data_IF_121454603245
#
_entry.id   IF_121454603245
#
_cell.length_a   1.000
_cell.length_b   1.000
_cell.length_c   1.000
_cell.angle_alpha   90.00
_cell.angle_beta   90.00
_cell.angle_gamma   90.00
#
_symmetry.space_group_name_H-M   'P 1'
#
loop_
_entity.id
_entity.type
_entity.pdbx_description
1 polymer ?
#
# COMPACT_ATOMS: atom_id res chain seq x y z
N UNK A 1 -15.64 -9.84 16.35
CA UNK A 1 -15.24 -10.55 15.31
C UNK A 1 -13.91 -10.85 15.06
N UNK A 2 -13.54 -11.58 14.02
CA UNK A 2 -12.68 -12.01 14.13
C UNK A 2 -11.69 -11.39 12.73
N UNK A 3 -10.60 -10.96 13.07
CA UNK A 3 -9.80 -10.17 11.44
C UNK A 3 -8.34 -11.23 11.21
N UNK A 4 -8.96 -12.10 9.89
CA UNK A 4 -7.34 -12.47 9.02
C UNK A 4 -7.01 -10.95 8.38
N UNK A 5 -6.06 -10.42 8.63
CA UNK A 5 -5.03 -9.69 7.45
C UNK A 5 -3.84 -10.37 7.18
N UNK A 6 -3.38 -9.46 5.94
CA UNK A 6 -2.66 -9.39 5.17
C UNK A 6 -2.22 -7.92 4.81
N UNK A 7 -1.21 -7.36 5.29
CA UNK A 7 -0.68 -5.99 5.87
C UNK A 7 0.57 -5.79 5.38
N UNK A 8 0.77 -6.53 4.16
CA UNK A 8 2.29 -6.51 3.29
C UNK A 8 1.97 -7.43 1.63
N UNK A 9 1.60 -6.28 1.30
CA UNK A 9 1.28 -6.91 -0.38
C UNK A 9 2.07 -5.84 -1.48
N UNK A 10 2.13 -5.69 -2.50
CA UNK A 10 2.55 -4.61 -3.25
C UNK A 10 1.68 -4.64 -4.78
N UNK A 11 1.36 -3.26 -5.46
CA UNK A 11 0.74 -3.04 -6.30
C UNK A 11 0.95 -3.92 -7.69
N UNK A 12 0.23 -3.57 -8.61
CA UNK A 12 1.22 -3.49 -10.10
C UNK A 12 2.33 -2.95 -10.20
N UNK A 13 2.68 -1.55 -9.56
CA UNK A 13 3.54 -0.51 -9.55
C UNK A 13 4.95 -0.89 -9.33
N UNK A 14 4.93 -1.91 -8.22
CA UNK A 14 6.11 -2.48 -7.82
C UNK A 14 6.92 -3.67 -8.95
N UNK A 15 8.01 -3.33 -9.05
CA UNK A 15 8.95 -4.26 -9.44
C UNK A 15 8.95 -5.64 -9.38
N UNK A 16 9.02 -6.96 -10.85
CA UNK A 16 8.44 -7.84 -10.30
C UNK A 16 7.11 -8.63 -9.93
N UNK A 17 6.05 -7.74 -9.90
CA UNK A 17 4.89 -7.77 -9.27
C UNK A 17 3.46 -8.20 -10.46
N UNK A 18 3.06 -8.81 -10.05
CA UNK A 18 2.02 -9.31 -11.13
C UNK A 18 1.37 -7.81 -11.42
N UNK A 19 1.10 -7.60 -12.99
CA UNK A 19 0.10 -6.67 -13.76
C UNK A 19 -1.09 -7.00 -13.17
N UNK A 20 -1.69 -8.07 -12.76
CA UNK A 20 -3.30 -8.33 -11.59
C UNK A 20 -3.39 -7.36 -10.37
N UNK A 21 -1.98 -7.15 -10.12
CA UNK A 21 -2.32 -6.76 -8.46
C UNK A 21 -3.23 -5.03 -8.93
N UNK A 22 -4.33 -5.39 -9.01
CA UNK A 22 -5.62 -4.58 -9.14
C UNK A 22 -6.81 -4.32 -8.26
N UNK A 23 -7.10 -3.28 -7.79
CA UNK A 23 -8.10 -2.96 -6.70
C UNK A 23 -9.22 -4.10 -6.65
N UNK A 24 -9.69 -4.66 -8.16
CA UNK A 24 -10.72 -5.79 -8.43
C UNK A 24 -10.03 -7.16 -7.88
N UNK A 25 -9.16 -7.30 -8.39
CA UNK A 25 -8.01 -8.54 -8.43
C UNK A 25 -8.32 -9.02 -6.59
N UNK A 26 -8.04 -7.61 -6.52
CA UNK A 26 -7.33 -7.92 -4.95
C UNK A 26 -9.00 -8.35 -3.90
N UNK A 27 -9.91 -7.37 -4.16
CA UNK A 27 -10.51 -7.85 -3.51
C UNK A 27 -11.26 -8.89 -3.78
N UNK A 28 -11.22 -9.85 -5.36
CA UNK A 28 -11.65 -11.20 -5.49
C UNK A 28 -11.25 -11.99 -4.55
N UNK A 29 -9.59 -12.23 -4.47
CA UNK A 29 -9.05 -13.42 -4.00
C UNK A 29 -8.56 -13.12 -2.76
N UNK A 30 -8.52 -11.86 -2.51
CA UNK A 30 -8.77 -12.10 -0.70
C UNK A 30 -9.93 -12.18 -0.20
N UNK A 31 -11.12 -11.99 -0.47
CA UNK A 31 -12.44 -12.36 -0.08
C UNK A 31 -12.32 -14.14 -0.19
N UNK A 32 -11.78 -14.57 -1.46
CA UNK A 32 -11.70 -16.21 -1.72
C UNK A 32 -10.40 -16.91 -0.53
N UNK A 33 -9.77 -16.27 -0.33
CA UNK A 33 -8.66 -16.81 0.15
C UNK A 33 -9.33 -16.52 1.82
N UNK A 34 -10.12 -15.84 2.40
CA UNK A 34 -11.18 -15.46 3.63
C UNK A 34 -10.17 -13.81 4.40
N UNK A 35 -9.45 -13.62 3.58
CA UNK A 35 -8.81 -12.32 4.38
C UNK A 35 -10.14 -11.27 4.25
N UNK A 36 -10.02 -10.76 5.83
CA UNK A 36 -11.13 -9.37 5.70
C UNK A 36 -10.40 -8.36 6.11
N UNK A 37 -8.91 -8.30 6.28
CA UNK A 37 -8.60 -6.89 6.13
C UNK A 37 -6.94 -6.58 5.44
N UNK A 38 -6.88 -6.19 4.49
CA UNK A 38 -5.58 -5.95 3.40
C UNK A 38 -5.11 -4.56 3.62
N UNK A 39 -3.93 -5.00 3.21
CA UNK A 39 -2.76 -3.64 3.23
C UNK A 39 -3.30 -3.64 1.67
N UNK A 40 -3.06 -2.02 1.42
CA UNK A 40 -3.33 -0.98 0.17
C UNK A 40 -2.03 -1.78 -1.12
N UNK A 41 -0.94 -1.68 -0.24
CA UNK A 41 0.35 -1.70 -1.09
C UNK A 41 0.85 -0.84 -1.50
N UNK A 42 2.02 0.40 -1.91
CA UNK A 42 2.45 1.09 -2.55
C UNK A 42 1.86 2.21 -2.55
N UNK A 43 1.37 3.08 -1.22
CA UNK A 43 0.24 4.09 -1.61
C UNK A 43 0.66 5.34 -1.63
N UNK A 44 2.90 5.33 -1.79
CA UNK A 44 3.37 6.40 -2.32
C UNK A 44 3.46 6.61 -3.52
N UNK A 45 3.15 5.45 -4.51
CA UNK A 45 3.28 5.31 -5.68
C UNK A 45 2.12 6.22 -6.54
N UNK A 46 2.28 7.81 -7.30
CA UNK A 46 1.67 8.69 -7.70
C UNK A 46 0.28 7.61 -8.30
N UNK A 47 0.77 6.91 -9.26
CA UNK A 47 -0.32 6.28 -10.04
C UNK A 47 -1.90 5.34 -9.11
N UNK A 48 -0.88 4.94 -7.97
CA UNK A 48 -1.90 3.45 -7.72
C UNK A 48 -2.65 4.67 -6.51
N UNK A 49 -1.72 5.85 -5.54
CA UNK A 49 -2.33 6.63 -4.72
C UNK A 49 -3.42 7.16 -5.68
N UNK A 50 -3.75 7.38 -7.13
CA UNK A 50 -4.52 7.73 -7.77
C UNK A 50 -6.01 6.74 -7.78
N UNK A 51 -6.03 5.65 -8.22
CA UNK A 51 -6.42 4.92 -8.31
C UNK A 51 -6.98 4.81 -6.85
N UNK A 52 -6.54 4.39 -5.84
CA UNK A 52 -7.28 4.68 -4.04
C UNK A 52 -7.76 5.15 -4.03
N UNK A 53 -7.66 6.45 -4.46
CA UNK A 53 -8.60 7.62 -3.76
C UNK A 53 -9.93 7.73 -4.70
N UNK A 54 -9.68 7.63 -6.07
CA UNK A 54 -10.63 7.09 -7.37
C UNK A 54 -11.63 6.39 -6.32
N UNK A 55 -11.48 4.87 -6.60
CA UNK A 55 -12.07 3.76 -6.12
C UNK A 55 -12.41 3.24 -4.67
N UNK A 56 -11.71 4.09 -3.55
CA UNK A 56 -12.10 3.96 -1.98
C UNK A 56 -12.92 4.97 -1.34
N UNK A 57 -13.47 4.50 -0.51
CA UNK A 57 -14.95 5.28 1.06
C UNK A 57 -13.56 4.83 2.36
N UNK A 58 -13.92 5.72 2.86
CA UNK A 58 -13.38 5.99 3.86
C UNK A 58 -14.45 5.09 5.35
N UNK A 59 -13.96 4.65 5.95
CA UNK A 59 -15.07 4.30 7.29
C UNK A 59 -15.19 5.47 8.21
N UNK A 60 -15.55 6.12 8.29
CA UNK A 60 -15.51 7.46 9.51
C UNK A 60 -15.10 6.77 10.81
N UNK A 61 -13.60 7.13 11.21
CA UNK A 61 -13.23 6.80 12.23
C UNK A 61 -12.69 5.97 13.06
N UNK A 62 -12.04 5.42 11.78
CA UNK A 62 -11.84 4.19 11.55
C UNK A 62 -10.37 4.18 11.56
N UNK A 63 -9.77 4.80 10.00
CA UNK A 63 -9.00 4.91 9.61
C UNK A 63 -8.62 3.58 8.47
N UNK A 64 -9.86 2.98 8.42
CA UNK A 64 -9.40 1.75 7.38
C UNK A 64 -10.77 2.29 6.02
N UNK A 65 -10.39 1.82 5.43
CA UNK A 65 -10.93 1.65 3.49
C UNK A 65 -12.26 0.65 2.93
N UNK A 66 -13.19 1.04 2.38
CA UNK A 66 -14.08 0.03 1.39
C UNK A 66 -13.46 0.39 0.08
N UNK A 67 -13.84 -0.13 -0.65
CA UNK A 67 -14.28 -0.15 -2.53
C UNK A 67 -15.33 0.15 -2.35
N UNK A 68 -15.65 1.18 -3.32
CA UNK A 68 -17.23 2.07 -3.32
C UNK A 68 -18.21 1.13 -4.13
N UNK A 69 -18.80 0.97 -4.05
CA UNK A 69 -19.86 0.06 -4.49
C UNK A 69 -20.11 -1.32 -4.53
N UNK A 70 -18.90 -1.82 -3.48
CA UNK A 70 -18.30 -3.12 -3.10
C UNK A 70 -19.59 -3.92 -2.45
N UNK A 71 -19.91 -4.51 -2.18
CA UNK A 71 -20.55 -5.78 -0.88
C UNK A 71 -19.66 -6.55 -0.40
N UNK A 72 -18.29 -6.87 -1.08
CA UNK A 72 -17.54 -7.81 -0.40
C UNK A 72 -17.01 -6.98 1.51
N UNK A 73 -17.38 -7.64 2.21
CA UNK A 73 -16.97 -7.90 3.48
C UNK A 73 -14.84 -7.69 3.87
N UNK A 74 -14.94 -6.52 3.30
CA UNK A 74 -12.87 -6.28 3.29
C UNK A 74 -12.67 -5.14 3.43
N UNK A 75 -11.64 -5.11 4.67
CA UNK A 75 -11.77 -3.75 4.69
C UNK A 75 -10.34 -3.32 4.42
N UNK A 76 -9.66 -2.30 4.18
CA UNK A 76 -8.20 -1.77 3.49
C UNK A 76 -7.71 -1.03 4.58
N UNK A 77 -6.60 -0.85 5.02
CA UNK A 77 -5.51 -0.12 5.63
C UNK A 77 -4.36 0.49 4.57
N UNK A 78 -4.03 1.94 4.23
CA UNK A 78 -3.29 2.76 3.88
C UNK A 78 -2.06 1.92 3.80
N UNK A 79 -0.99 1.50 2.97
CA UNK A 79 0.44 0.89 3.31
C UNK A 79 0.73 1.49 2.10
N UNK A 80 2.28 1.63 2.79
CA UNK A 80 3.00 0.93 1.52
C UNK A 80 4.55 0.49 2.60
N UNK A 81 5.77 -0.27 1.65
CA UNK A 81 6.98 -0.70 1.73
C UNK A 81 7.90 0.67 1.09
N UNK A 82 9.13 0.89 2.19
CA UNK A 82 10.11 1.81 1.59
C UNK A 82 11.37 0.82 1.65
N UNK A 83 12.23 1.13 1.15
CA UNK A 83 14.02 0.78 1.08
C UNK A 83 14.96 1.78 1.86
N UNK A 84 15.71 1.52 2.44
CA UNK A 84 17.10 2.38 2.59
C UNK A 84 18.25 1.69 2.47
N UNK A 85 19.01 2.19 1.90
CA UNK A 85 20.54 1.53 1.70
C UNK A 85 21.61 2.47 2.33
N UNK A 86 22.12 1.39 3.24
CA UNK A 86 23.37 2.32 4.18
C UNK A 86 24.15 1.59 4.65
N UNK A 87 25.44 2.09 4.49
CA UNK A 87 26.79 1.27 4.44
C UNK A 87 27.12 1.04 6.36
N UNK A 88 27.47 0.24 7.28
CA UNK A 88 27.92 -0.44 8.32
C UNK A 88 28.70 -1.13 8.42
N UNK A 89 29.86 -0.49 8.69
CA UNK A 89 31.34 -1.49 8.86
C UNK A 89 31.91 -1.89 7.42
N UNK A 90 32.01 -0.80 6.60
CA UNK A 90 31.80 -1.34 4.95
C UNK A 90 31.36 -2.06 4.55
N UNK A 91 30.07 -2.44 4.91
CA UNK A 91 29.00 -3.62 4.38
C UNK A 91 27.74 -2.64 4.35
N UNK A 92 27.28 -2.66 2.80
CA UNK A 92 25.98 -2.01 2.17
C UNK A 92 24.85 -3.03 2.94
N UNK A 93 24.25 -2.47 3.79
CA UNK A 93 22.61 -2.85 4.17
C UNK A 93 22.04 -2.51 3.59
N UNK A 94 21.13 -3.15 2.85
CA UNK A 94 19.53 -2.66 2.75
C UNK A 94 18.02 -3.29 3.41
N UNK A 95 17.81 -2.95 4.09
CA UNK A 95 16.14 -2.84 4.76
C UNK A 95 15.30 -2.04 4.36
N UNK A 96 14.21 -2.73 4.48
CA UNK A 96 12.59 -3.04 3.82
C UNK A 96 11.85 -2.11 5.46
N UNK A 97 11.13 -1.52 5.63
CA UNK A 97 10.12 -0.60 6.24
C UNK A 97 8.66 -0.68 5.65
N UNK A 98 7.74 -1.65 6.19
CA UNK A 98 6.56 -1.32 6.06
C UNK A 98 6.18 -0.43 6.96
N UNK A 99 5.19 0.71 6.25
CA UNK A 99 4.31 1.20 7.11
C UNK A 99 2.80 1.48 6.36
N UNK A 100 2.09 1.72 7.77
CA UNK A 100 0.79 1.76 7.27
C UNK A 100 0.27 3.19 8.24
N UNK A 101 -0.60 3.38 7.38
CA UNK A 101 -0.87 5.20 7.51
C UNK A 101 -2.33 5.26 8.27
N UNK A 102 -2.92 6.06 8.46
CA UNK A 102 -4.27 6.09 9.13
C UNK A 102 -5.43 6.46 8.16
N UNK A 103 -4.69 7.45 6.61
CA UNK A 103 -5.45 7.84 5.63
C UNK A 103 -4.60 7.79 4.83
N UNK A 104 -5.51 8.54 3.17
CA UNK A 104 -4.81 8.87 1.84
C UNK A 104 -3.87 9.75 2.09
N UNK A 105 -5.07 10.54 3.14
CA UNK A 105 -4.43 12.07 3.31
C UNK A 105 -2.90 12.29 3.41
N UNK A 106 -2.35 11.09 4.59
CA UNK A 106 -1.34 11.25 5.45
C UNK A 106 -0.37 10.59 4.53
N UNK A 107 -0.74 9.29 3.68
CA UNK A 107 -0.03 8.84 2.52
C UNK A 107 0.95 9.94 1.80
N UNK A 108 -0.26 10.89 1.31
CA UNK A 108 -0.02 11.68 -0.01
C UNK A 108 0.94 13.15 1.30
N UNK A 109 0.92 13.09 2.15
CA UNK A 109 1.81 14.01 3.19
C UNK A 109 3.23 13.41 3.23
N UNK A 110 3.30 11.85 3.40
CA UNK A 110 4.38 11.04 3.21
C UNK A 110 5.08 11.35 1.55
N UNK A 111 4.44 11.25 0.82
CA UNK A 111 4.79 11.23 -0.77
C UNK A 111 5.64 12.79 -0.61
N UNK A 112 5.01 13.36 -0.55
CA UNK A 112 5.46 14.89 -0.60
C UNK A 112 6.71 15.40 0.27
N UNK A 113 7.15 14.17 1.69
CA UNK A 113 8.18 14.67 2.10
C UNK A 113 9.22 13.48 1.40
N UNK A 114 9.07 12.35 1.07
CA UNK A 114 9.95 11.33 0.43
C UNK A 114 10.38 11.68 -1.16
N UNK A 115 9.24 12.69 -1.94
CA UNK A 115 9.80 12.29 -3.35
C UNK A 115 10.77 13.45 -2.73
N UNK A 116 10.84 13.92 -2.20
CA UNK A 116 12.59 15.22 -2.33
C UNK A 116 13.72 14.17 -2.01
N UNK A 117 13.28 13.09 -1.40
CA UNK A 117 15.12 12.38 -1.54
C UNK A 117 15.06 11.15 -2.78
N UNK A 118 13.88 11.11 -3.09
CA UNK A 118 13.77 9.93 -4.40
C UNK A 118 12.77 10.02 -5.05
N UNK A 119 12.84 9.20 -6.25
CA UNK A 119 11.56 8.73 -7.42
C UNK A 119 10.78 8.24 -6.70
N UNK A 120 9.58 8.47 -6.64
CA UNK A 120 8.33 7.68 -6.19
C UNK A 120 7.50 6.90 -7.15
N UNK A 121 7.70 7.04 -8.41
CA UNK A 121 7.54 6.75 -9.38
C UNK A 121 8.07 5.47 -10.23
N UNK A 122 9.63 5.22 -9.37
CA UNK A 122 9.98 4.61 -10.23
C UNK A 122 9.67 3.19 -10.22
N UNK A 123 9.66 2.61 -8.77
CA UNK A 123 9.00 1.08 -8.11
C UNK A 123 7.76 1.71 -7.01
N UNK A 124 7.17 0.65 -7.15
CA UNK A 124 5.97 0.75 -5.76
C UNK A 124 6.75 0.67 -4.62
N UNK A 125 8.07 0.51 -4.70
CA UNK A 125 8.79 0.32 -3.07
C UNK A 125 9.80 1.23 -3.25
N UNK A 126 9.64 2.33 -3.33
CA UNK A 126 10.68 3.56 -3.28
C UNK A 126 11.83 3.33 -2.19
N UNK A 127 13.02 3.26 -2.98
CA UNK A 127 14.68 3.08 -2.19
C UNK A 127 15.64 4.42 -1.87
N UNK A 128 15.84 4.76 -0.68
CA UNK A 128 16.13 5.71 -0.15
C UNK A 128 17.85 5.58 0.36
#
# INVERSE_FOLDING_TARGET
MIIYADLHIHSRYSGATSEKMSIGELLTFASLKGINLLGTGDALHPLWLKELKEAFEEIPGTGLYKVKDSSADLYFVIQTEVGTIHEVKGKARRIHHVVLMPSLEVAEQIADVLGKLGDLRADGRPVF
#
